data_IF_304604543424
#
_entry.id   IF_304604543424
#
_cell.length_a   1.000
_cell.length_b   1.000
_cell.length_c   1.000
_cell.angle_alpha   90.00
_cell.angle_beta   90.00
_cell.angle_gamma   90.00
#
_symmetry.space_group_name_H-M   'P 1'
#
loop_
_entity.id
_entity.type
_entity.pdbx_description
1 polymer ?
#
# COMPACT_ATOMS: atom_id res chain seq x y z
N UNK A 1 -0.86 -4.89 16.50
CA UNK A 1 0.20 -5.69 16.42
C UNK A 1 -0.42 -6.92 16.11
N UNK A 2 -1.03 -7.14 14.83
CA UNK A 2 -2.11 -8.23 14.44
C UNK A 2 -2.10 -8.30 13.13
N UNK A 3 -1.86 -7.05 11.84
CA UNK A 3 -2.26 -7.77 10.72
C UNK A 3 -1.29 -7.84 10.05
N UNK A 4 0.47 -7.45 9.79
CA UNK A 4 1.59 -7.67 9.24
C UNK A 4 2.44 -9.77 9.87
N UNK A 5 2.15 -9.81 10.57
CA UNK A 5 2.07 -11.31 10.90
C UNK A 5 2.24 -12.68 10.51
N UNK A 6 1.16 -12.27 9.79
CA UNK A 6 0.36 -13.17 9.13
C UNK A 6 0.93 -12.92 7.72
N UNK A 7 0.86 -11.86 7.32
CA UNK A 7 1.41 -11.50 5.92
C UNK A 7 2.62 -11.74 5.56
N UNK A 8 4.03 -12.07 6.81
CA UNK A 8 5.28 -12.53 6.45
C UNK A 8 5.32 -13.71 6.31
N UNK A 9 4.44 -14.56 6.50
CA UNK A 9 4.33 -16.01 6.35
C UNK A 9 3.60 -16.64 5.10
N UNK A 10 2.25 -15.61 4.49
CA UNK A 10 1.94 -16.25 3.49
C UNK A 10 2.78 -15.34 2.53
N UNK A 11 3.30 -16.21 1.28
CA UNK A 11 3.91 -15.90 -0.09
C UNK A 11 2.42 -14.71 -0.73
N UNK A 12 2.35 -13.63 -0.38
CA UNK A 12 2.02 -12.56 -0.72
C UNK A 12 2.23 -11.95 -1.71
N UNK A 13 1.24 -12.24 -2.80
CA UNK A 13 1.96 -11.32 -4.18
C UNK A 13 1.40 -9.56 -4.14
N UNK A 14 2.96 -9.20 -4.43
CA UNK A 14 2.53 -7.27 -4.62
C UNK A 14 2.28 -6.85 -5.77
N UNK A 15 1.15 -6.61 -6.25
CA UNK A 15 0.72 -6.45 -7.52
C UNK A 15 0.40 -4.77 -7.87
N UNK A 16 1.46 -3.98 -8.59
CA UNK A 16 1.42 -2.77 -8.47
C UNK A 16 0.44 -2.42 -9.48
N UNK A 17 -0.92 -1.37 -9.09
CA UNK A 17 -1.40 -1.47 -10.15
C UNK A 17 -1.20 -0.32 -11.53
N UNK A 18 -1.17 -0.42 -12.67
CA UNK A 18 -1.18 1.10 -13.67
C UNK A 18 -1.30 1.86 -13.06
N UNK A 19 -2.32 2.56 -12.11
CA UNK A 19 -2.31 3.89 -11.63
C UNK A 19 -1.38 3.91 -11.00
N UNK A 20 -0.96 3.08 -9.77
CA UNK A 20 -0.11 3.55 -8.78
C UNK A 20 1.53 3.39 -9.55
N UNK A 21 1.57 2.69 -10.39
CA UNK A 21 2.98 2.72 -11.47
C UNK A 21 2.82 4.32 -12.02
N UNK A 22 2.05 4.80 -12.73
CA UNK A 22 1.48 6.22 -13.00
C UNK A 22 1.79 7.53 -12.04
N UNK A 23 1.45 7.09 -10.54
CA UNK A 23 1.65 7.94 -9.75
C UNK A 23 2.87 8.24 -8.93
N UNK A 24 3.32 6.79 -9.06
CA UNK A 24 4.75 6.41 -8.53
C UNK A 24 5.93 7.15 -9.23
N UNK A 25 5.88 6.81 -10.40
CA UNK A 25 6.88 7.42 -11.31
C UNK A 25 6.87 9.40 -11.87
N UNK A 26 5.60 9.48 -11.64
CA UNK A 26 5.58 11.07 -11.39
C UNK A 26 5.88 11.79 -9.97
N UNK A 27 6.66 11.01 -8.89
CA UNK A 27 6.61 11.29 -7.81
C UNK A 27 8.17 10.19 -7.23
N UNK A 28 8.62 9.88 -8.18
CA UNK A 28 9.92 9.11 -7.90
C UNK A 28 9.80 8.10 -6.96
N UNK A 29 8.45 7.81 -6.75
CA UNK A 29 8.51 6.32 -5.77
C UNK A 29 8.30 5.38 -6.15
N UNK A 30 8.94 4.36 -5.46
CA UNK A 30 9.05 2.65 -5.99
C UNK A 30 8.17 1.44 -5.93
N UNK A 31 8.70 1.20 -5.83
CA UNK A 31 8.01 -0.67 -5.03
C UNK A 31 8.34 -0.55 -3.64
N UNK A 32 9.40 -0.56 -3.75
CA UNK A 32 10.46 -0.71 -2.22
C UNK A 32 10.11 0.47 -1.39
N UNK A 33 10.21 1.39 -1.63
CA UNK A 33 9.61 2.71 -1.34
C UNK A 33 7.79 2.19 -0.25
N UNK A 34 6.89 1.44 -1.35
CA UNK A 34 6.10 1.07 -1.21
C UNK A 34 5.69 -0.19 0.01
N UNK A 35 7.00 -1.29 -0.15
CA UNK A 35 7.34 -2.09 0.54
C UNK A 35 7.69 -1.77 2.31
N UNK A 36 8.95 -0.61 2.26
CA UNK A 36 9.23 -0.31 3.37
C UNK A 36 8.18 0.52 4.12
N UNK A 37 6.88 1.35 3.46
CA UNK A 37 5.69 1.69 4.23
C UNK A 37 4.72 0.52 4.76
N UNK A 38 4.75 -0.88 3.60
CA UNK A 38 3.60 -1.46 4.33
C UNK A 38 4.20 -2.25 5.55
N UNK A 39 5.91 -1.79 5.69
CA UNK A 39 6.56 -3.03 6.72
C UNK A 39 7.07 -2.29 7.93
N UNK A 40 7.00 -0.71 7.88
CA UNK A 40 7.00 0.14 9.24
C UNK A 40 6.17 0.84 9.45
N UNK A 41 5.19 0.98 8.39
CA UNK A 41 4.03 2.27 8.45
C UNK A 41 2.86 1.96 8.95
N UNK A 42 1.81 3.06 8.87
CA UNK A 42 0.59 2.70 10.05
C UNK A 42 -0.54 3.22 9.67
N UNK A 43 -1.39 2.47 9.94
CA UNK A 43 -3.08 2.73 9.25
C UNK A 43 -3.43 4.07 9.61
N UNK A 44 -3.24 5.05 8.80
CA UNK A 44 -3.72 6.64 9.36
C UNK A 44 -5.07 6.50 9.38
N UNK A 45 -6.15 6.25 8.62
CA UNK A 45 -7.31 5.96 9.04
C UNK A 45 -8.19 4.65 8.72
N UNK A 46 -9.78 4.81 8.85
CA UNK A 46 -10.10 3.70 8.09
C UNK A 46 -10.30 3.13 7.16
N UNK A 47 -10.36 1.78 6.77
CA UNK A 47 -10.75 0.96 5.36
C UNK A 47 -11.52 1.97 4.45
N UNK A 48 -11.95 2.43 3.58
CA UNK A 48 -13.04 3.56 2.61
C UNK A 48 -13.02 2.09 1.33
N UNK A 49 -14.46 2.02 1.34
CA UNK A 49 -14.82 1.08 0.12
C UNK A 49 -14.49 1.97 -1.17
N UNK A 50 -14.32 1.50 -2.45
CA UNK A 50 -13.45 1.96 -3.75
C UNK A 50 -14.28 1.25 -4.81
N UNK A 51 -15.86 2.00 -5.26
CA UNK A 51 -16.25 1.01 -6.33
C UNK A 51 -15.66 0.90 -7.72
N UNK A 52 -14.05 2.14 -8.11
CA UNK A 52 -13.37 1.78 -9.45
C UNK A 52 -13.06 0.30 -9.35
N UNK A 53 -12.05 0.48 -7.77
CA UNK A 53 -11.19 -1.29 -7.46
C UNK A 53 -12.25 -2.04 -6.99
N UNK A 54 -13.16 -2.29 -6.87
CA UNK A 54 -14.30 -3.05 -6.44
C UNK A 54 -13.92 -3.75 -5.14
N UNK A 55 -13.18 -3.03 -4.24
CA UNK A 55 -12.84 -3.42 -2.98
C UNK A 55 -12.27 -2.43 -2.02
N UNK A 56 -12.28 -2.99 -0.46
CA UNK A 56 -11.72 -2.11 0.59
C UNK A 56 -10.62 -1.77 0.26
N UNK A 57 -10.44 -0.19 0.70
CA UNK A 57 -9.18 0.42 0.46
C UNK A 57 -8.16 1.04 1.85
N UNK A 58 -6.89 0.25 1.96
CA UNK A 58 -6.39 0.66 3.02
C UNK A 58 -5.16 1.55 3.14
N UNK A 59 -5.35 2.91 4.03
CA UNK A 59 -4.23 3.77 3.78
C UNK A 59 -3.02 3.81 4.85
N UNK A 60 -1.62 3.90 4.21
CA UNK A 60 -0.64 3.25 5.02
C UNK A 60 -0.15 4.32 5.22
N UNK A 61 0.33 5.07 6.20
CA UNK A 61 1.34 6.14 6.39
C UNK A 61 2.49 5.83 6.95
N UNK A 62 3.81 6.26 6.26
CA UNK A 62 5.27 5.71 7.07
C UNK A 62 5.84 6.46 5.94
N UNK A 63 7.74 5.77 6.50
CA UNK A 63 8.74 6.61 5.61
C UNK A 63 8.72 5.86 4.73
N UNK A 64 9.38 6.16 3.34
CA UNK A 64 10.10 5.27 2.45
C UNK A 64 11.21 4.91 2.65
N UNK A 65 12.54 4.52 2.00
CA UNK A 65 13.59 4.21 2.24
C UNK A 65 14.60 5.36 2.24
N UNK A 66 14.15 6.57 2.04
CA UNK A 66 14.57 7.98 1.56
C UNK A 66 14.33 8.38 2.97
N UNK A 67 13.32 8.07 3.82
CA UNK A 67 12.91 8.89 5.14
C UNK A 67 12.13 9.90 4.91
N UNK A 68 11.12 10.17 3.62
CA UNK A 68 10.24 10.82 3.24
C UNK A 68 9.23 10.28 3.54
N UNK A 69 8.37 11.04 4.30
CA UNK A 69 6.97 10.72 4.93
C UNK A 69 5.72 10.63 3.24
N UNK A 70 5.17 9.48 3.39
CA UNK A 70 4.17 8.72 2.54
C UNK A 70 2.95 8.28 2.77
N UNK A 71 2.13 7.93 1.99
CA UNK A 71 0.88 7.53 2.04
C UNK A 71 0.76 6.29 0.85
N UNK A 72 0.61 5.10 0.94
CA UNK A 72 0.73 4.18 0.42
C UNK A 72 -0.75 3.81 0.36
N UNK A 73 -1.33 3.73 -0.56
CA UNK A 73 -3.27 3.07 -0.66
C UNK A 73 -3.16 1.45 -1.46
N UNK A 74 -3.54 0.63 -0.57
CA UNK A 74 -3.10 -0.74 -0.78
C UNK A 74 -5.23 -1.03 -0.72
N UNK A 75 -5.21 -2.31 -2.00
CA UNK A 75 -6.29 -3.36 -1.63
C UNK A 75 -5.98 -4.80 -1.59
N UNK A 76 -6.54 -5.74 -0.84
CA UNK A 76 -6.22 -6.49 -0.56
C UNK A 76 -7.13 -7.76 -1.16
N UNK A 77 -6.86 -8.40 -1.99
CA UNK A 77 -8.09 -9.80 -2.54
C UNK A 77 -8.81 -10.20 -1.64
N UNK A 78 -9.42 -10.66 -2.09
CA UNK A 78 -11.11 -11.77 -1.68
C UNK A 78 -10.12 -13.05 -0.77
N UNK A 79 -9.42 -13.38 -1.62
CA UNK A 79 -8.67 -14.96 -1.11
C UNK A 79 -7.49 -14.42 -0.10
N UNK A 80 -7.28 -13.31 -0.07
CA UNK A 80 -6.31 -12.89 0.75
C UNK A 80 -4.49 -13.04 0.47
N UNK A 81 -4.47 -13.67 -0.66
CA UNK A 81 -3.35 -14.18 -1.48
C UNK A 81 -2.43 -13.03 -2.01
N UNK A 82 -3.26 -11.63 -2.31
CA UNK A 82 -2.07 -10.85 -3.08
C UNK A 82 -2.80 -9.18 -2.18
N UNK A 83 -1.92 -8.41 -2.58
CA UNK A 83 -1.72 -6.89 -1.92
C UNK A 83 -1.91 -6.40 -3.33
N UNK A 84 -2.86 -5.49 -3.46
CA UNK A 84 -2.72 -4.48 -4.90
C UNK A 84 -2.35 -3.23 -4.40
N UNK A 85 -1.20 -2.53 -4.63
CA UNK A 85 -0.69 -0.85 -5.09
C UNK A 85 -2.19 -0.36 -5.17
N UNK A 86 -2.49 0.59 -5.14
CA UNK A 86 -3.51 1.50 -6.00
C UNK A 86 -2.94 2.58 -5.92
N UNK A 87 -2.51 3.45 -5.05
CA UNK A 87 -1.64 4.32 -5.07
C UNK A 87 -0.87 4.88 -3.99
N UNK A 88 0.42 6.06 -4.66
CA UNK A 88 0.74 7.05 -3.93
C UNK A 88 0.80 8.14 -3.70
N UNK A 89 0.69 8.82 -2.68
CA UNK A 89 0.55 10.31 -2.27
C UNK A 89 0.85 10.70 -1.09
N UNK A 90 1.38 11.99 -1.11
CA UNK A 90 1.87 13.01 -0.14
C UNK A 90 1.08 12.79 1.55
N UNK A 91 1.25 12.39 2.95
CA UNK A 91 0.88 12.25 3.50
C UNK A 91 -0.40 13.58 3.71
N UNK A 92 -1.60 13.69 4.02
CA UNK A 92 -2.14 15.02 4.58
C UNK A 92 -2.37 14.97 6.20
#
# INVERSE_FOLDING_TARGET
>A
MAVIEEFSRLQVKLIPSKHFQKSGRSRNVTVSDAIEILTSGKPNREPEWNDNYGGWIYFICGKDVEGDDLEVRIGITEDRTAIILVTVVEPH
#
